data_IF_287718403741
#
_entry.id   IF_287718403741
#
_cell.length_a   1.000
_cell.length_b   1.000
_cell.length_c   1.000
_cell.angle_alpha   90.00
_cell.angle_beta   90.00
_cell.angle_gamma   90.00
#
_symmetry.space_group_name_H-M   'P 1'
#
loop_
_entity.id
_entity.type
_entity.pdbx_description
1 polymer ?
#
# COMPACT_ATOMS: atom_id res chain seq x y z
N UNK A 1 1.92 -4.19 16.83
CA UNK A 1 2.00 -5.68 16.52
C UNK A 1 3.63 -6.23 17.35
N UNK A 2 4.66 -5.06 17.78
CA UNK A 2 6.04 -5.99 18.09
C UNK A 2 5.86 -6.28 19.45
N UNK A 3 4.79 -6.20 20.19
CA UNK A 3 4.18 -6.60 21.35
C UNK A 3 3.55 -7.70 21.36
N UNK A 4 3.02 -7.98 20.29
CA UNK A 4 2.37 -9.39 19.92
C UNK A 4 3.33 -10.31 19.84
N UNK A 5 4.41 -9.83 18.92
CA UNK A 5 5.54 -10.71 18.56
C UNK A 5 6.54 -11.40 19.15
N UNK A 6 6.48 -10.19 20.73
CA UNK A 6 7.34 -11.02 21.62
C UNK A 6 6.50 -11.77 22.35
N UNK A 7 5.42 -11.71 22.80
CA UNK A 7 4.51 -12.82 23.87
C UNK A 7 4.66 -14.11 23.00
N UNK A 8 4.19 -13.78 21.90
CA UNK A 8 4.34 -15.12 20.48
C UNK A 8 5.63 -15.64 20.06
N UNK A 9 6.84 -15.05 20.66
CA UNK A 9 7.95 -15.33 20.62
C UNK A 9 8.80 -17.03 19.94
N UNK A 10 7.83 -17.52 20.87
CA UNK A 10 7.92 -19.35 20.27
C UNK A 10 7.35 -19.27 19.12
N UNK A 11 6.54 -18.76 18.64
CA UNK A 11 5.59 -19.13 17.35
C UNK A 11 6.18 -18.02 16.26
N UNK A 12 7.45 -17.46 16.49
CA UNK A 12 7.65 -16.37 14.81
C UNK A 12 8.10 -16.84 14.08
N UNK A 13 9.27 -17.92 14.46
CA UNK A 13 9.82 -18.61 13.82
C UNK A 13 9.17 -19.86 12.63
N UNK A 14 8.13 -20.51 13.63
CA UNK A 14 7.20 -21.36 12.73
C UNK A 14 6.27 -20.43 11.85
N UNK A 15 5.93 -19.53 11.99
CA UNK A 15 5.02 -18.14 11.50
C UNK A 15 5.82 -18.29 9.86
N UNK A 16 6.99 -17.09 10.35
CA UNK A 16 7.76 -17.43 8.78
C UNK A 16 7.57 -18.46 8.14
N UNK A 17 8.19 -19.56 8.62
CA UNK A 17 8.41 -20.58 7.60
C UNK A 17 7.16 -21.25 7.07
N UNK A 18 5.81 -20.71 7.57
CA UNK A 18 4.64 -21.67 7.07
C UNK A 18 4.18 -20.34 5.81
N UNK A 19 4.43 -19.07 6.47
CA UNK A 19 4.19 -17.86 5.36
C UNK A 19 5.54 -18.37 4.07
N UNK A 20 6.21 -18.76 4.05
CA UNK A 20 7.28 -18.88 3.11
C UNK A 20 7.35 -20.14 2.77
N UNK A 21 6.89 -21.84 3.03
CA UNK A 21 6.31 -22.66 2.58
C UNK A 21 4.97 -22.65 2.17
N UNK A 22 4.11 -21.66 2.58
CA UNK A 22 2.73 -21.57 1.76
C UNK A 22 2.52 -20.36 0.30
N UNK A 23 3.77 -19.65 0.79
CA UNK A 23 3.95 -18.88 -0.38
C UNK A 23 4.48 -19.81 -1.59
N UNK A 24 5.55 -20.67 -1.38
CA UNK A 24 5.97 -21.52 -2.72
C UNK A 24 5.16 -23.27 -2.88
N UNK A 25 4.77 -23.46 -1.92
CA UNK A 25 3.83 -24.67 -2.06
C UNK A 25 2.56 -24.91 -1.18
N UNK A 26 1.29 -24.30 -2.28
CA UNK A 26 -0.17 -24.33 -1.31
C UNK A 26 -0.66 -25.67 -1.51
N UNK A 27 -0.01 -26.43 -1.50
CA UNK A 27 -0.39 -28.13 -1.15
C UNK A 27 -0.04 -28.40 0.72
N UNK A 28 1.29 -27.87 0.30
CA UNK A 28 1.57 -28.17 2.21
C UNK A 28 0.52 -27.49 3.15
N UNK A 29 -0.33 -26.25 2.76
CA UNK A 29 -1.00 -25.35 3.59
C UNK A 29 -2.50 -26.20 4.29
N UNK A 30 -2.13 -27.49 3.91
CA UNK A 30 -3.23 -28.72 4.54
C UNK A 30 -4.04 -28.40 5.78
N UNK A 31 -4.61 -27.25 6.27
CA UNK A 31 -5.37 -26.93 7.53
C UNK A 31 -6.18 -26.02 7.45
N UNK A 32 -7.04 -25.50 6.15
CA UNK A 32 -7.66 -24.59 6.40
C UNK A 32 -7.54 -23.05 5.43
N UNK A 33 -6.23 -23.28 4.62
CA UNK A 33 -6.71 -22.29 3.92
C UNK A 33 -6.76 -22.74 2.47
N UNK A 34 -7.79 -22.61 2.37
CA UNK A 34 -8.79 -23.70 0.69
C UNK A 34 -7.92 -22.77 -0.41
N UNK A 35 -7.45 -24.34 -1.21
CA UNK A 35 -7.02 -24.33 -2.52
C UNK A 35 -6.49 -22.69 -3.29
N UNK A 36 -6.09 -22.06 -3.26
CA UNK A 36 -5.54 -21.36 -4.22
C UNK A 36 -4.29 -22.04 -4.25
N UNK A 37 -4.74 -21.54 -6.24
CA UNK A 37 -3.18 -22.28 -6.79
C UNK A 37 -1.93 -21.48 -6.60
N UNK A 38 -0.62 -21.41 -7.17
CA UNK A 38 -0.17 -20.51 -6.60
C UNK A 38 0.06 -19.15 -7.77
N UNK A 39 -0.52 -19.33 -8.21
CA UNK A 39 -1.38 -18.54 -9.50
C UNK A 39 -2.19 -17.39 -9.04
N UNK A 40 -3.36 -18.07 -7.99
CA UNK A 40 -4.30 -17.48 -7.12
C UNK A 40 -3.85 -16.68 -6.31
N UNK A 41 -2.59 -16.82 -5.60
CA UNK A 41 -2.22 -16.19 -4.21
C UNK A 41 -1.39 -15.41 -4.83
N UNK A 42 -0.24 -15.50 -6.14
CA UNK A 42 0.45 -14.14 -6.50
C UNK A 42 -0.22 -13.38 -7.16
N UNK A 43 -1.32 -13.73 -7.58
CA UNK A 43 -2.47 -12.52 -8.07
C UNK A 43 -2.94 -11.91 -7.17
N UNK A 44 -3.80 -12.72 -5.74
CA UNK A 44 -3.88 -11.83 -4.88
C UNK A 44 -2.50 -10.55 -4.14
N UNK A 45 -1.42 -11.23 -3.82
CA UNK A 45 -0.27 -10.61 -3.40
C UNK A 45 -0.25 -9.39 -4.13
N UNK A 46 0.17 -10.03 -5.33
CA UNK A 46 0.62 -8.68 -6.40
C UNK A 46 -0.32 -7.51 -6.76
N UNK A 47 -1.70 -7.91 -6.72
CA UNK A 47 -2.74 -6.61 -6.48
C UNK A 47 -2.66 -5.70 -5.38
N UNK A 48 -2.72 -6.62 -4.25
CA UNK A 48 -2.70 -5.58 -2.68
C UNK A 48 -1.55 -5.15 -2.60
N UNK A 49 -0.97 -5.54 -3.28
CA UNK A 49 1.02 -5.03 -2.81
C UNK A 49 0.96 -3.64 -4.18
N UNK A 50 0.54 -3.89 -5.45
CA UNK A 50 0.44 -2.48 -6.08
C UNK A 50 -0.45 -1.63 -5.55
N UNK A 51 -1.64 -2.41 -4.89
CA UNK A 51 -2.44 -0.96 -4.48
C UNK A 51 -1.39 -0.30 -3.16
N UNK A 52 -1.43 -1.02 -2.50
CA UNK A 52 -0.89 -0.41 -1.00
C UNK A 52 0.59 0.70 -1.29
N UNK A 53 1.15 -0.09 -2.04
CA UNK A 53 2.44 0.77 -2.41
C UNK A 53 2.52 1.61 -3.88
N UNK A 54 1.27 1.90 -4.16
CA UNK A 54 0.71 2.66 -5.29
C UNK A 54 1.56 2.46 -6.45
N UNK A 55 2.28 1.48 -6.50
CA UNK A 55 3.39 0.91 -7.73
C UNK A 55 2.94 1.02 -8.87
N UNK A 56 3.54 1.66 -10.13
CA UNK A 56 2.47 1.84 -11.21
C UNK A 56 1.22 2.36 -11.90
N UNK A 57 0.96 2.92 -10.51
CA UNK A 57 -0.44 3.13 -10.65
C UNK A 57 -0.62 4.75 -10.96
N UNK A 58 0.10 5.82 -10.86
CA UNK A 58 0.95 6.83 -11.53
C UNK A 58 -0.07 8.27 -10.57
N UNK A 59 -0.17 7.30 -9.34
CA UNK A 59 -0.77 8.22 -8.31
C UNK A 59 0.39 8.75 -7.00
N UNK A 60 1.38 7.84 -7.07
CA UNK A 60 2.26 8.23 -5.88
C UNK A 60 3.50 9.40 -6.54
N UNK A 61 3.83 9.75 -8.02
CA UNK A 61 4.04 11.30 -8.13
C UNK A 61 3.54 12.09 -8.10
N UNK A 62 2.29 12.09 -8.23
CA UNK A 62 1.55 13.09 -7.41
C UNK A 62 1.44 14.27 -6.03
N UNK A 63 1.84 13.18 -5.46
CA UNK A 63 2.46 14.02 -4.16
C UNK A 63 4.16 13.79 -3.88
N UNK A 64 4.77 13.27 -4.67
CA UNK A 64 6.24 13.57 -5.13
C UNK A 64 6.38 14.45 -5.67
N UNK A 65 5.69 15.34 -6.48
CA UNK A 65 5.69 16.84 -7.01
C UNK A 65 5.45 17.82 -6.20
N UNK A 66 4.96 17.36 -5.13
CA UNK A 66 4.88 18.48 -4.12
C UNK A 66 6.12 18.71 -3.01
N UNK A 67 6.91 18.13 -3.29
CA UNK A 67 8.15 17.68 -2.65
C UNK A 67 8.33 19.07 -2.77
N UNK A 68 9.61 19.71 -2.23
CA UNK A 68 10.77 20.71 -1.64
C UNK A 68 12.16 19.81 -2.24
N UNK A 69 12.65 19.40 -3.22
CA UNK A 69 13.80 19.09 -2.71
C UNK A 69 14.82 19.36 -4.33
N UNK A 70 16.01 19.30 -4.10
CA UNK A 70 17.00 20.05 -5.08
C UNK A 70 17.24 19.08 -6.56
N UNK A 71 16.88 17.95 -6.86
CA UNK A 71 16.32 17.26 -7.79
C UNK A 71 15.73 16.23 -7.89
N UNK A 72 15.10 15.84 -9.51
CA UNK A 72 13.57 15.01 -9.18
C UNK A 72 14.45 13.46 -8.69
N UNK A 73 15.72 12.92 -9.12
CA UNK A 73 16.41 11.58 -8.85
C UNK A 73 16.44 11.35 -7.28
N UNK A 74 16.96 12.76 -6.57
CA UNK A 74 16.98 12.75 -5.10
C UNK A 74 15.13 12.73 -4.44
N UNK A 75 14.27 13.04 -4.95
CA UNK A 75 13.22 12.34 -4.61
C UNK A 75 12.48 11.25 -5.14
N UNK A 76 13.04 10.73 -5.97
CA UNK A 76 12.69 9.43 -6.32
C UNK A 76 13.61 8.44 -5.78
N UNK A 77 14.67 8.51 -5.48
CA UNK A 77 15.26 7.37 -3.78
C UNK A 77 14.40 7.71 -3.02
N UNK A 78 14.03 9.02 -2.21
CA UNK A 78 13.14 8.67 -1.09
C UNK A 78 12.21 8.33 -1.15
N UNK A 79 10.98 8.25 -2.53
CA UNK A 79 9.96 7.72 -2.30
C UNK A 79 10.27 6.12 -2.65
N UNK A 80 11.07 5.44 -3.37
CA UNK A 80 11.44 4.42 -3.67
C UNK A 80 11.54 3.37 -1.78
N UNK A 81 12.40 4.19 -0.65
CA UNK A 81 12.04 3.61 0.30
C UNK A 81 11.08 3.59 1.13
N UNK A 82 9.85 4.17 0.50
CA UNK A 82 8.49 3.96 1.22
C UNK A 82 7.86 2.12 0.54
N UNK A 83 7.87 1.76 0.01
CA UNK A 83 8.21 0.26 -0.66
C UNK A 83 8.65 -0.51 0.59
N UNK A 84 9.75 -0.08 0.62
CA UNK A 84 10.41 -1.27 1.64
C UNK A 84 9.96 -0.88 3.13
N UNK A 85 9.37 0.30 3.35
CA UNK A 85 8.72 0.31 4.49
C UNK A 85 7.28 -0.24 4.84
N UNK A 86 6.57 0.01 3.72
CA UNK A 86 5.36 -0.65 3.69
C UNK A 86 5.31 -2.22 3.54
N UNK A 87 6.00 -2.53 2.71
CA UNK A 87 5.67 -4.10 2.08
C UNK A 87 6.87 -5.00 3.00
N UNK A 88 7.85 -4.46 3.57
CA UNK A 88 8.81 -5.39 4.12
C UNK A 88 8.86 -5.27 5.55
N UNK A 89 8.74 -4.01 6.05
CA UNK A 89 8.17 -3.58 7.84
C UNK A 89 7.16 -4.18 8.04
N UNK A 90 5.82 -3.02 7.39
CA UNK A 90 4.58 -2.82 8.36
C UNK A 90 3.66 -4.22 7.85
N UNK A 91 4.02 -5.13 6.61
CA UNK A 91 3.06 -5.97 5.85
C UNK A 91 3.31 -7.45 6.64
N UNK A 92 5.03 -7.07 6.63
CA UNK A 92 5.80 -8.55 6.85
C UNK A 92 5.58 -8.76 8.46
N UNK A 93 5.51 -7.50 8.99
CA UNK A 93 5.35 -7.31 11.18
C UNK A 93 3.68 -7.95 11.04
N UNK A 94 2.48 -7.01 10.15
CA UNK A 94 1.52 -7.63 10.36
C UNK A 94 1.21 -8.93 9.72
N UNK A 95 1.52 -9.60 8.77
CA UNK A 95 1.38 -11.26 8.48
C UNK A 95 1.68 -11.85 9.66
N UNK A 96 3.49 -11.93 10.16
CA UNK A 96 3.62 -12.59 11.58
C UNK A 96 3.01 -12.57 12.46
N UNK A 97 2.47 -11.37 12.86
CA UNK A 97 1.96 -11.29 14.01
C UNK A 97 0.17 -11.83 14.04
N UNK A 98 0.07 -12.11 12.61
CA UNK A 98 -1.95 -12.50 12.46
C UNK A 98 -1.28 -14.75 12.72
N UNK A 99 -0.38 -14.70 11.09
CA UNK A 99 0.22 -16.34 11.72
C UNK A 99 0.70 -16.55 12.73
N UNK A 100 1.36 -16.05 13.74
CA UNK A 100 2.04 -16.41 14.99
C UNK A 100 0.61 -16.33 16.09
N UNK A 101 -0.17 -15.34 15.70
CA UNK A 101 -1.41 -15.59 16.58
C UNK A 101 -2.36 -16.97 16.50
N UNK A 102 -2.42 -17.40 15.25
CA UNK A 102 -3.06 -18.56 14.59
C UNK A 102 -1.98 -19.64 15.42
N UNK A 103 -0.81 -19.61 15.09
CA UNK A 103 -0.05 -20.75 15.50
C UNK A 103 -0.43 -21.08 17.43
N UNK A 104 -0.15 -19.94 18.06
CA UNK A 104 -0.32 -19.78 19.51
C UNK A 104 -1.57 -20.34 19.82
N UNK A 105 -2.52 -19.79 18.94
CA UNK A 105 -3.77 -19.98 19.80
C UNK A 105 -5.42 -20.73 18.60
N UNK A 106 -4.61 -21.87 18.71
CA UNK A 106 -5.72 -22.86 17.73
C UNK A 106 -6.95 -22.79 17.97
N UNK A 107 -7.53 -22.60 18.42
CA UNK A 107 -9.29 -21.94 18.97
C UNK A 107 -9.78 -20.89 18.41
N UNK A 108 -8.63 -19.78 17.95
CA UNK A 108 -9.15 -18.77 16.52
C UNK A 108 -10.39 -19.10 15.74
N UNK A 109 -11.14 -18.71 15.66
CA UNK A 109 -11.99 -19.13 15.01
C UNK A 109 -12.29 -17.20 13.95
N UNK A 110 -12.23 -17.42 12.74
CA UNK A 110 -12.29 -15.74 11.80
C UNK A 110 -13.15 -16.27 10.77
N UNK A 111 -13.85 -15.16 10.56
CA UNK A 111 -13.97 -15.04 9.57
C UNK A 111 -13.54 -14.48 7.82
N UNK A 112 -12.99 -13.86 8.24
CA UNK A 112 -11.95 -13.15 7.12
C UNK A 112 -10.45 -12.54 7.96
N UNK A 113 -9.36 -11.91 7.26
CA UNK A 113 -8.64 -11.19 7.53
C UNK A 113 -8.58 -10.21 8.96
N UNK A 114 -9.46 -9.05 8.19
CA UNK A 114 -9.94 -8.15 9.15
C UNK A 114 -10.68 -8.82 10.64
N UNK A 115 -11.22 -10.06 10.52
CA UNK A 115 -11.70 -10.54 11.78
C UNK A 115 -10.45 -11.61 12.82
N UNK A 116 -9.37 -11.81 11.85
CA UNK A 116 -7.67 -12.06 12.21
C UNK A 116 -7.38 -11.19 12.94
N UNK A 117 -7.47 -10.16 12.38
CA UNK A 117 -6.54 -8.74 13.19
C UNK A 117 -7.42 -8.65 14.63
N UNK A 118 -8.17 -8.62 14.38
CA UNK A 118 -9.19 -8.11 15.58
C UNK A 118 -8.86 -9.23 16.67
N UNK A 119 -8.93 -10.25 16.54
CA UNK A 119 -8.76 -11.37 17.49
C UNK A 119 -7.61 -11.34 17.82
N UNK A 120 -6.24 -10.75 17.13
CA UNK A 120 -4.58 -10.79 17.27
C UNK A 120 -4.56 -10.04 18.31
N UNK A 121 -5.64 -8.74 18.12
CA UNK A 121 -5.29 -7.73 19.12
C UNK A 121 -5.82 -7.57 20.34
N UNK A 122 -6.81 -8.66 20.06
CA UNK A 122 -8.07 -8.60 21.72
C UNK A 122 -7.22 -8.99 22.46
N UNK A 123 -6.04 -10.69 22.04
CA UNK A 123 -5.10 -11.33 23.08
C UNK A 123 -4.12 -9.67 24.17
N UNK A 124 -4.21 -8.82 23.41
CA UNK A 124 -2.93 -7.49 24.35
C UNK A 124 -4.57 -7.22 25.59
N UNK A 125 -4.12 -7.60 26.40
CA UNK A 125 -5.15 -6.90 27.89
C UNK A 125 -5.26 -5.44 27.74
N UNK A 126 -6.66 -5.26 28.15
CA UNK A 126 -6.86 -3.76 28.24
C UNK A 126 -7.01 -3.01 27.22
N UNK A 127 -5.70 -2.96 26.59
CA UNK A 127 -5.04 -1.68 25.28
C UNK A 127 -5.37 -2.47 23.76
N UNK A 128 -5.90 -3.31 24.00
CA UNK A 128 -5.74 -4.37 22.24
C UNK A 128 -6.43 -3.66 21.31
N UNK A 129 -8.06 -3.84 21.69
CA UNK A 129 -9.21 -3.16 20.86
C UNK A 129 -9.03 -1.56 20.66
N UNK A 130 -8.97 -0.84 21.81
CA UNK A 130 -8.40 0.64 21.09
C UNK A 130 -7.03 0.73 20.78
N UNK A 131 -6.31 0.23 21.01
CA UNK A 131 -4.88 0.69 20.15
C UNK A 131 -5.89 0.41 18.90
N UNK A 132 -6.07 -0.97 18.02
CA UNK A 132 -6.04 -1.02 16.95
C UNK A 132 -7.44 -0.82 16.49
N UNK A 133 -8.43 0.08 17.31
CA UNK A 133 -9.75 1.16 16.79
C UNK A 133 -8.80 2.90 16.46
N UNK A 134 -7.98 2.58 17.13
CA UNK A 134 -7.18 3.98 17.06
C UNK A 134 -6.60 4.18 15.68
N UNK A 135 -5.55 3.13 15.28
CA UNK A 135 -4.53 2.49 14.62
C UNK A 135 -5.52 2.82 13.23
N UNK A 136 -6.82 1.83 13.02
CA UNK A 136 -7.70 1.69 11.92
C UNK A 136 -8.02 3.14 11.35
N UNK A 137 -9.03 3.80 12.20
CA UNK A 137 -9.57 5.44 12.17
C UNK A 137 -8.32 6.01 11.42
N UNK A 138 -7.32 6.31 11.94
CA UNK A 138 -5.90 7.24 11.69
C UNK A 138 -5.41 6.82 10.47
N UNK A 139 -5.09 5.43 10.45
CA UNK A 139 -5.10 5.09 9.00
C UNK A 139 -6.43 5.42 8.26
N UNK A 140 -7.18 4.97 8.24
CA UNK A 140 -8.53 5.37 7.37
C UNK A 140 -8.66 6.67 7.10
N UNK A 141 -8.40 7.74 8.25
CA UNK A 141 -8.58 9.08 7.91
C UNK A 141 -7.54 9.68 7.13
N UNK A 142 -6.26 9.41 7.18
CA UNK A 142 -5.12 9.43 6.17
C UNK A 142 -5.15 9.17 4.88
N UNK A 143 -5.77 7.97 4.60
CA UNK A 143 -6.20 7.47 3.26
C UNK A 143 -7.00 7.72 2.72
N UNK A 144 -8.22 8.11 3.31
CA UNK A 144 -8.79 9.17 3.04
C UNK A 144 -8.58 10.73 2.38
N UNK A 145 -7.95 11.58 3.14
CA UNK A 145 -7.21 12.35 2.95
C UNK A 145 -6.08 12.65 1.63
N UNK A 146 -4.77 11.09 1.54
CA UNK A 146 -4.46 11.08 0.34
C UNK A 146 -4.96 11.32 -0.95
N UNK A 147 -5.82 10.49 -0.95
CA UNK A 147 -6.31 9.86 -2.08
C UNK A 147 -7.65 10.88 -3.07
N UNK A 148 -8.42 11.70 -1.91
CA UNK A 148 -8.80 12.97 -2.15
C UNK A 148 -7.65 14.14 -2.69
N UNK A 149 -6.67 14.30 -2.59
CA UNK A 149 -5.68 15.23 -2.59
C UNK A 149 -5.24 14.61 -4.01
N UNK A 150 -5.30 13.41 -4.63
CA UNK A 150 -5.05 13.22 -5.55
C UNK A 150 -6.04 12.95 -6.48
N UNK A 151 -6.99 13.11 -6.67
CA UNK A 151 -8.29 13.15 -7.50
C UNK A 151 -8.67 14.99 -7.16
N UNK A 152 -8.34 15.66 -6.40
CA UNK A 152 -8.09 17.29 -6.30
C UNK A 152 -7.05 17.71 -7.81
N UNK A 153 -5.72 17.00 -7.52
CA UNK A 153 -4.56 17.51 -8.44
C UNK A 153 -4.91 17.31 -9.79
N UNK A 154 -5.71 16.12 -9.60
CA UNK A 154 -6.39 15.69 -11.49
C UNK A 154 -7.46 16.36 -12.10
N UNK A 155 -8.40 16.88 -11.06
CA UNK A 155 -9.40 17.57 -11.51
C UNK A 155 -8.85 18.83 -11.75
N UNK A 156 -7.72 19.31 -10.67
CA UNK A 156 -7.63 20.84 -11.12
C UNK A 156 -6.57 21.21 -12.50
N UNK A 157 -5.84 20.02 -12.45
CA UNK A 157 -5.25 19.68 -13.55
C UNK A 157 -6.40 19.66 -15.07
N UNK A 158 -7.93 19.03 -14.99
CA UNK A 158 -8.58 19.06 -15.94
C UNK A 158 -9.53 20.10 -16.38
N UNK A 159 -9.67 20.71 -14.98
CA UNK A 159 -10.87 21.85 -15.43
C UNK A 159 -10.49 23.10 -14.44
N UNK A 160 -8.85 23.10 -14.27
CA UNK A 160 -8.43 24.24 -13.00
C UNK A 160 -9.15 24.34 -11.57
N UNK A 161 -9.22 25.29 -10.86
CA UNK A 161 -9.84 25.48 -9.47
C UNK A 161 -11.04 25.28 -9.10
N UNK A 162 -11.86 25.52 -9.88
CA UNK A 162 -13.42 25.25 -9.96
C UNK A 162 -14.21 25.05 -9.83
N UNK A 163 -13.91 23.13 -9.97
CA UNK A 163 -13.78 22.30 -9.97
C UNK A 163 -13.65 21.59 -8.63
N UNK A 164 -12.89 22.19 -7.80
CA UNK A 164 -12.33 21.33 -6.86
C UNK A 164 -13.25 21.22 -5.89
N UNK A 165 -14.07 22.04 -5.46
CA UNK A 165 -14.92 21.79 -4.76
C UNK A 165 -15.87 21.32 -5.06
N UNK A 166 -16.93 20.96 -5.79
CA UNK A 166 -17.42 20.40 -6.28
C UNK A 166 -17.05 18.80 -5.84
N UNK A 167 -16.15 18.19 -6.90
CA UNK A 167 -15.01 17.14 -6.62
C UNK A 167 -14.87 16.63 -5.02
N UNK A 168 -14.18 17.65 -4.16
CA UNK A 168 -14.31 17.33 -2.56
C UNK A 168 -15.74 16.94 -2.18
N UNK A 169 -16.81 17.73 -2.51
CA UNK A 169 -18.48 17.27 -2.34
C UNK A 169 -18.71 15.81 -2.55
N UNK A 170 -18.71 15.56 -3.94
CA UNK A 170 -18.83 14.18 -4.56
C UNK A 170 -17.95 13.14 -3.49
N UNK A 171 -16.16 13.64 -3.69
CA UNK A 171 -15.65 12.70 -2.81
C UNK A 171 -16.18 12.18 -1.88
N UNK A 172 -16.97 13.10 -0.55
CA UNK A 172 -17.15 12.86 0.53
C UNK A 172 -18.56 12.40 0.39
N UNK A 173 -19.51 11.99 -0.67
CA UNK A 173 -20.55 11.90 -0.47
C UNK A 173 -20.31 10.08 -0.94
N UNK A 174 -19.05 9.82 -2.03
CA UNK A 174 -18.55 8.18 -2.63
C UNK A 174 -17.87 7.61 -1.10
N UNK A 175 -17.15 8.56 -0.34
CA UNK A 175 -16.34 7.74 0.88
C UNK A 175 -17.94 7.51 1.81
N UNK A 176 -18.60 7.98 1.70
CA UNK A 176 -19.68 7.68 2.99
C UNK A 176 -20.45 6.37 2.36
N UNK A 177 -20.87 6.42 1.10
CA UNK A 177 -21.35 5.68 -0.02
C UNK A 177 -20.35 3.69 0.64
N UNK A 178 -18.99 4.07 0.39
CA UNK A 178 -18.01 3.28 0.11
C UNK A 178 -17.97 2.30 1.57
N UNK A 179 -18.54 3.41 2.49
CA UNK A 179 -18.21 2.70 4.13
C UNK A 179 -19.47 1.43 4.18
N UNK A 180 -20.76 2.13 3.66
CA UNK A 180 -21.69 0.97 3.54
C UNK A 180 -22.04 0.04 2.58
N UNK A 181 -20.96 0.11 1.50
CA UNK A 181 -22.04 -0.77 0.67
C UNK A 181 -20.68 -2.18 1.10
N UNK A 182 -21.44 -2.88 0.59
CA UNK A 182 -20.46 -4.56 0.67
C UNK A 182 -18.93 -4.70 0.11
N UNK A 183 -17.93 -4.98 0.98
CA UNK A 183 -16.83 -5.14 0.67
C UNK A 183 -16.06 -5.57 -0.35
N UNK A 184 -16.92 -6.85 -1.15
CA UNK A 184 -16.43 -7.96 -2.43
C UNK A 184 -16.58 -6.17 -3.48
N UNK A 185 -17.91 -5.44 -3.37
CA UNK A 185 -17.87 -4.91 -4.34
C UNK A 185 -17.05 -3.72 -4.17
N UNK A 186 -16.89 -3.27 -2.82
CA UNK A 186 -15.74 -1.92 -2.88
C UNK A 186 -14.32 -2.75 -3.85
N UNK A 187 -13.67 -3.77 -3.49
CA UNK A 187 -12.81 -4.19 -3.82
C UNK A 187 -12.77 -5.29 -5.21
N UNK A 188 -13.75 -5.05 -6.11
CA UNK A 188 -13.90 -5.31 -7.54
C UNK A 188 -13.68 -3.87 -7.77
N UNK A 189 -14.52 -2.62 -7.73
CA UNK A 189 -14.68 -1.71 -8.27
C UNK A 189 -12.67 -1.04 -8.13
N UNK A 190 -12.58 -0.90 -6.88
CA UNK A 190 -10.80 -0.92 -6.66
C UNK A 190 -10.35 -1.60 -7.58
N UNK A 191 -10.37 -2.51 -7.77
CA UNK A 191 -9.47 -3.22 -8.71
C UNK A 191 -9.60 -3.27 -10.48
N UNK A 192 -10.69 -2.79 -10.46
CA UNK A 192 -10.90 -2.09 -12.01
C UNK A 192 -10.37 -0.41 -12.35
N UNK A 193 -10.28 -0.01 -11.26
CA UNK A 193 -9.74 1.66 -11.08
C UNK A 193 -8.57 1.61 -10.99
N UNK A 194 -7.89 0.97 -10.62
CA UNK A 194 -6.38 0.40 -10.16
C UNK A 194 -5.68 -0.26 -11.69
N UNK A 195 -6.71 -0.93 -12.30
CA UNK A 195 -5.81 -1.67 -13.62
C UNK A 195 -6.43 -0.26 -14.66
N UNK A 196 -6.99 0.38 -14.49
CA UNK A 196 -7.28 1.68 -15.46
C UNK A 196 -6.40 2.82 -15.20
N UNK A 197 -5.78 2.98 -14.15
CA UNK A 197 -4.56 4.03 -13.85
C UNK A 197 -3.48 3.48 -13.97
N UNK A 198 -3.31 2.21 -14.11
CA UNK A 198 -1.89 1.68 -14.48
C UNK A 198 -1.50 1.41 -16.17
N UNK A 199 -2.49 1.17 -16.80
CA UNK A 199 -2.48 1.16 -18.21
C UNK A 199 -1.47 2.16 -18.68
N UNK A 200 -2.49 3.90 -18.24
CA UNK A 200 -1.69 5.03 -19.06
C UNK A 200 -0.52 5.00 -18.30
N UNK A 201 -0.06 4.81 -17.35
CA UNK A 201 0.93 5.19 -16.74
C UNK A 201 2.60 4.27 -17.01
N UNK A 202 2.12 3.11 -17.37
CA UNK A 202 2.40 1.78 -17.84
C UNK A 202 3.18 2.47 -19.37
N UNK A 203 2.27 3.14 -20.33
CA UNK A 203 2.60 3.44 -21.18
C UNK A 203 3.28 5.20 -21.06
N UNK A 204 3.26 5.94 -20.08
CA UNK A 204 4.22 7.12 -20.07
C UNK A 204 5.07 6.62 -19.62
N UNK A 205 5.39 5.71 -18.56
CA UNK A 205 6.87 5.40 -17.77
C UNK A 205 7.86 4.57 -19.04
N UNK A 206 7.23 3.74 -19.87
CA UNK A 206 7.90 3.40 -21.59
C UNK A 206 8.42 4.86 -22.84
N UNK A 207 7.37 5.39 -22.34
CA UNK A 207 7.94 6.19 -22.92
C UNK A 207 8.99 7.53 -22.82
N UNK A 208 9.03 7.62 -21.32
CA UNK A 208 9.64 8.45 -20.49
C UNK A 208 10.71 7.51 -20.00
N UNK A 209 11.15 6.56 -20.27
CA UNK A 209 12.11 5.61 -20.62
C UNK A 209 13.80 6.40 -20.53
N UNK A 210 13.85 6.65 -21.59
CA UNK A 210 15.20 7.35 -21.86
C UNK A 210 15.74 8.52 -21.09
N UNK A 211 14.56 9.32 -20.95
CA UNK A 211 14.62 10.71 -19.90
C UNK A 211 15.01 10.05 -18.26
N UNK A 212 14.12 9.11 -17.80
CA UNK A 212 14.53 8.23 -16.45
C UNK A 212 15.96 7.69 -16.34
N UNK A 213 16.30 7.62 -17.71
CA UNK A 213 17.93 6.82 -17.94
C UNK A 213 18.82 8.01 -17.39
N UNK A 214 18.56 8.84 -18.54
CA UNK A 214 19.48 10.22 -18.47
C UNK A 214 19.50 10.87 -17.28
N UNK A 215 18.62 11.23 -16.64
CA UNK A 215 18.70 11.99 -14.85
C UNK A 215 18.82 11.03 -14.19
N UNK A 216 18.69 9.76 -13.75
CA UNK A 216 19.57 9.19 -13.41
C UNK A 216 20.78 8.96 -13.39
N UNK A 217 21.78 8.85 -14.27
CA UNK A 217 22.83 8.91 -15.07
C UNK A 217 23.34 10.32 -14.29
N UNK A 218 23.02 11.46 -14.70
CA UNK A 218 23.43 12.81 -14.70
C UNK A 218 23.19 13.06 -13.12
N UNK A 219 22.80 12.79 -11.89
CA UNK A 219 22.52 12.97 -10.46
C UNK A 219 22.88 11.96 -9.29
N UNK A 220 22.78 10.54 -10.32
CA UNK A 220 23.14 9.45 -9.59
C UNK A 220 24.16 9.11 -9.61
N UNK A 221 25.35 8.84 -10.91
CA UNK A 221 25.52 8.10 -11.22
C UNK A 221 27.28 9.18 -11.36
N UNK A 222 26.82 9.97 -11.70
CA UNK A 222 28.02 11.08 -11.98
C UNK A 222 28.22 11.62 -10.10
N UNK A 223 27.41 11.38 -8.93
CA UNK A 223 27.64 11.67 -7.97
C UNK A 223 27.21 13.27 -7.84
N UNK A 224 26.11 13.25 -8.47
CA UNK A 224 25.44 15.37 -8.30
C UNK A 224 24.29 15.22 -7.61
N UNK A 225 24.25 14.10 -6.69
CA UNK A 225 22.57 14.05 -6.18
C UNK A 225 22.70 15.41 -4.96
N UNK A 226 23.44 16.18 -4.57
CA UNK A 226 23.84 17.43 -3.58
C UNK A 226 23.38 18.63 -4.63
N UNK A 227 23.32 18.65 -6.06
CA UNK A 227 23.45 19.84 -6.98
C UNK A 227 21.78 20.07 -6.92
N UNK A 228 21.27 21.63 -7.40
CA UNK A 228 20.18 21.86 -7.59
C UNK A 228 20.03 20.82 -9.00
N UNK A 229 18.54 21.49 -9.83
CA UNK A 229 18.03 21.05 -10.83
C UNK A 229 18.56 21.76 -11.33
N UNK A 230 18.98 21.63 -13.07
CA UNK A 230 19.28 22.65 -13.73
C UNK A 230 17.74 22.85 -14.35
N UNK A 231 17.56 24.19 -14.40
CA UNK A 231 16.94 25.47 -15.27
C UNK A 231 16.27 24.53 -16.43
N UNK A 232 16.85 24.23 -16.88
CA UNK A 232 16.31 23.82 -18.65
C UNK A 232 15.89 22.23 -18.19
N UNK A 233 16.04 21.82 -17.17
CA UNK A 233 15.19 20.21 -16.79
C UNK A 233 13.59 20.62 -15.88
N UNK A 234 13.65 21.87 -15.68
CA UNK A 234 11.94 22.37 -14.59
C UNK A 234 11.51 23.46 -15.44
N UNK A 235 10.66 22.90 -16.99
CA UNK A 235 10.18 23.86 -17.61
C UNK A 235 9.11 24.43 -16.76
N UNK A 236 8.94 25.95 -16.34
CA UNK A 236 7.63 26.44 -15.55
C UNK A 236 6.23 26.20 -16.24
#
# INVERSE_FOLDING_TARGET
CCYILFVNGAHVWDALKLILESAFNPSAAGGGFVGGSIIMTARYGIARGLFSNESGMGSAPIVAAAAQTRNPVRQALVSSTGTFWDTVVICALTGLVLVSSILAYPDITYADGAALTKVAFDKIPYVGAPLLIFGIVTFAFSTILGWCYYGEKAMEYLSGKRLTLVYRGVFIICAFFGAITQLAVVWNFADLANALMALPNIVSLICLSGVIAAETKKYLWEDRLDDEADPEDNPT
#
